data_IF_123626058816
#
_entry.id   IF_123626058816
#
_cell.length_a   1.000
_cell.length_b   1.000
_cell.length_c   1.000
_cell.angle_alpha   90.00
_cell.angle_beta   90.00
_cell.angle_gamma   90.00
#
_symmetry.space_group_name_H-M   'P 1'
#
loop_
_entity.id
_entity.type
_entity.pdbx_description
1 polymer ?
#
# COMPACT_ATOMS: atom_id res chain seq x y z
N UNK A 1 3.87 6.58 -10.51
CA UNK A 1 2.82 7.19 -9.39
C UNK A 1 1.87 7.33 -10.36
N UNK A 2 0.64 6.74 -10.44
CA UNK A 2 -0.44 6.77 -10.95
C UNK A 2 -1.38 7.54 -10.48
N UNK A 3 -2.12 8.28 -11.28
CA UNK A 3 -3.34 9.10 -11.20
C UNK A 3 -4.81 7.89 -10.92
N UNK A 4 -5.54 7.91 -9.55
CA UNK A 4 -6.70 6.81 -9.85
C UNK A 4 -7.89 8.58 -9.50
N UNK A 5 -8.63 8.71 -10.91
CA UNK A 5 -8.81 9.92 -10.86
C UNK A 5 -10.42 9.27 -10.24
N UNK A 6 -11.36 7.80 -10.12
CA UNK A 6 -11.86 7.44 -9.35
C UNK A 6 -12.07 7.60 -8.46
N UNK A 7 -10.93 7.39 -7.16
CA UNK A 7 -11.04 7.69 -6.00
C UNK A 7 -10.32 9.59 -5.35
N UNK A 8 -10.23 9.99 -6.35
CA UNK A 8 -9.95 11.42 -5.99
C UNK A 8 -11.09 12.26 -5.90
N UNK A 9 -11.20 13.05 -4.79
CA UNK A 9 -11.86 14.22 -4.54
C UNK A 9 -11.92 15.47 -5.04
N UNK A 10 -12.81 16.56 -4.52
CA UNK A 10 -12.63 17.77 -4.66
C UNK A 10 -11.43 18.18 -4.17
N UNK A 11 -10.84 17.69 -2.87
CA UNK A 11 -9.87 18.23 -1.83
C UNK A 11 -8.26 17.34 -2.17
N UNK A 12 -9.22 16.17 -2.41
CA UNK A 12 -7.59 15.62 -2.33
C UNK A 12 -7.46 14.42 -3.84
N UNK A 13 -6.12 14.77 -4.31
CA UNK A 13 -5.90 13.93 -5.43
C UNK A 13 -4.62 12.03 -4.77
N UNK A 14 -5.83 11.03 -5.43
CA UNK A 14 -5.23 10.06 -4.85
C UNK A 14 -4.70 9.42 -6.14
N UNK A 15 -3.72 8.94 -5.75
CA UNK A 15 -2.20 7.89 -6.38
C UNK A 15 -1.97 6.42 -6.05
N UNK A 16 -1.56 6.05 -6.88
CA UNK A 16 -0.95 4.07 -6.74
C UNK A 16 0.18 4.67 -7.02
N UNK A 17 0.82 4.25 -5.86
CA UNK A 17 2.14 4.53 -6.05
C UNK A 17 2.84 3.22 -6.04
N UNK A 18 4.20 3.34 -6.61
CA UNK A 18 5.48 1.75 -6.18
C UNK A 18 6.55 2.26 -6.04
N UNK A 19 7.62 2.08 -4.79
CA UNK A 19 8.83 2.07 -5.11
C UNK A 19 9.71 0.76 -4.65
N UNK A 20 10.78 0.76 -4.73
CA UNK A 20 12.24 -0.14 -4.78
C UNK A 20 11.71 -0.61 -3.22
N UNK A 21 11.56 -1.79 -3.10
CA UNK A 21 11.90 -2.45 -1.92
C UNK A 21 13.50 -2.69 -1.65
N UNK A 22 13.91 -3.63 -0.56
CA UNK A 22 15.20 -4.35 -0.18
C UNK A 22 16.15 -5.27 -1.26
N UNK A 23 15.48 -5.64 -2.10
CA UNK A 23 15.91 -6.35 -3.24
C UNK A 23 15.74 -5.80 -4.59
N UNK A 24 16.70 -5.92 -5.66
CA UNK A 24 15.94 -5.22 -6.87
C UNK A 24 15.34 -6.31 -7.50
N UNK A 25 14.28 -5.30 -8.02
CA UNK A 25 13.06 -5.69 -8.70
C UNK A 25 12.16 -6.39 -8.17
N UNK A 26 12.00 -6.12 -6.41
CA UNK A 26 11.56 -6.22 -5.37
C UNK A 26 10.48 -4.95 -5.10
N UNK A 27 9.39 -4.35 -5.02
CA UNK A 27 8.40 -3.24 -4.97
C UNK A 27 7.47 -3.37 -4.02
N UNK A 28 7.11 -1.92 -3.11
CA UNK A 28 6.55 -1.99 -2.26
C UNK A 28 5.40 -0.67 -3.43
N UNK A 29 4.61 -1.15 -2.82
CA UNK A 29 3.26 -0.68 -3.54
C UNK A 29 2.14 0.32 -2.02
N UNK A 30 1.47 1.08 -2.65
CA UNK A 30 0.36 1.77 -1.81
C UNK A 30 -0.81 2.50 -2.56
N UNK A 31 -1.23 3.81 -1.71
CA UNK A 31 -2.19 4.38 -2.07
C UNK A 31 -1.43 5.87 -0.98
N UNK A 32 -1.09 6.81 -2.11
CA UNK A 32 -0.94 8.30 -1.66
C UNK A 32 -1.94 9.49 -1.90
N UNK A 33 -2.71 9.69 -0.44
CA UNK A 33 -3.58 10.83 -1.24
C UNK A 33 -2.96 11.97 -0.52
N UNK A 34 -3.12 12.96 -1.67
CA UNK A 34 -2.28 14.44 -1.42
C UNK A 34 -3.11 15.36 -1.30
N UNK A 35 -3.40 16.52 -0.44
CA UNK A 35 -4.18 17.58 -0.59
C UNK A 35 -3.84 18.28 -1.41
N UNK A 36 -4.66 18.85 -2.15
CA UNK A 36 -4.98 19.18 -3.36
C UNK A 36 -4.54 20.89 -3.55
N UNK A 37 -4.87 21.58 -2.40
CA UNK A 37 -4.03 23.01 -2.42
C UNK A 37 -2.58 22.81 -2.07
N UNK A 38 -1.73 23.80 -2.74
CA UNK A 38 -0.45 23.86 -2.42
C UNK A 38 -0.19 24.19 -1.26
N UNK A 39 0.71 23.45 -0.11
CA UNK A 39 1.11 23.49 1.30
C UNK A 39 2.31 22.98 1.95
N UNK A 40 2.80 22.94 2.91
CA UNK A 40 3.64 21.79 3.72
C UNK A 40 2.08 21.25 4.99
N UNK A 41 2.17 20.18 4.59
CA UNK A 41 1.06 19.03 5.56
C UNK A 41 2.23 18.02 6.37
N UNK A 42 1.96 17.44 7.62
CA UNK A 42 2.33 16.65 8.14
C UNK A 42 2.22 15.17 7.35
N UNK A 43 2.77 14.42 7.57
CA UNK A 43 2.71 13.22 6.88
C UNK A 43 2.71 12.09 7.64
N UNK A 44 1.00 10.94 7.56
CA UNK A 44 1.20 9.76 7.96
C UNK A 44 1.47 8.83 7.20
N UNK A 45 2.44 7.65 7.55
CA UNK A 45 2.46 6.70 6.98
C UNK A 45 1.40 5.19 7.64
N UNK A 46 0.82 4.66 6.97
CA UNK A 46 -0.50 4.00 7.52
C UNK A 46 0.26 2.31 6.93
N UNK A 47 0.79 1.43 8.05
CA UNK A 47 1.00 0.24 7.90
C UNK A 47 0.08 -0.84 7.93
N UNK A 48 -0.21 -1.93 7.40
CA UNK A 48 -1.66 -2.48 7.48
C UNK A 48 -1.01 -3.85 8.72
N UNK A 49 -2.34 -4.44 9.04
CA UNK A 49 -2.46 -5.28 9.82
C UNK A 49 -2.64 -6.64 8.87
N UNK A 50 -2.29 -7.74 9.37
CA UNK A 50 -2.07 -9.13 8.73
C UNK A 50 -3.05 -9.25 7.54
N UNK A 51 -2.96 -9.82 6.45
CA UNK A 51 -3.74 -10.18 5.84
C UNK A 51 -3.22 -10.05 4.10
N UNK A 52 -3.39 -10.14 3.14
CA UNK A 52 -3.61 -10.49 1.83
C UNK A 52 -5.20 -9.30 1.20
N UNK A 53 -4.62 -7.92 0.91
CA UNK A 53 -6.08 -7.27 0.07
C UNK A 53 -5.64 -6.31 0.03
N UNK A 54 -6.48 -5.70 -1.17
CA UNK A 54 -6.39 -4.17 -1.36
C UNK A 54 -6.72 -2.85 -0.53
N UNK A 55 -5.79 -1.85 -0.91
CA UNK A 55 -5.89 -0.35 0.05
C UNK A 55 -6.59 0.62 -1.52
N UNK A 56 -7.49 1.24 -0.34
CA UNK A 56 -8.47 2.99 -0.79
C UNK A 56 -7.74 3.69 -0.59
N UNK A 57 -6.50 3.96 0.39
CA UNK A 57 -5.84 5.06 0.97
C UNK A 57 -6.62 5.95 1.94
N UNK A 58 -6.43 6.77 2.74
CA UNK A 58 -7.07 7.92 3.35
C UNK A 58 -7.21 9.36 2.91
N UNK A 59 -8.60 9.40 2.28
CA UNK A 59 -8.73 10.82 1.60
C UNK A 59 -9.51 11.59 2.71
N UNK A 60 -10.10 11.16 4.09
CA UNK A 60 -10.43 11.84 5.16
C UNK A 60 -9.60 12.05 5.70
N UNK A 61 -8.35 11.57 6.52
CA UNK A 61 -7.33 12.40 6.98
C UNK A 61 -6.97 13.47 6.07
N UNK A 62 -6.24 13.04 5.30
CA UNK A 62 -6.55 13.81 4.07
C UNK A 62 -6.58 14.94 3.85
N UNK A 63 -8.17 14.87 3.42
CA UNK A 63 -9.48 16.00 3.70
C UNK A 63 -8.58 17.25 4.89
N UNK A 64 -8.33 16.55 6.21
CA UNK A 64 -8.13 17.36 7.04
C UNK A 64 -6.62 17.78 7.07
N UNK A 65 -6.08 17.97 5.73
CA UNK A 65 -4.72 18.28 5.43
C UNK A 65 -3.61 17.85 6.40
N UNK A 66 -3.41 16.22 5.99
CA UNK A 66 -2.38 15.63 5.86
C UNK A 66 -1.96 14.71 4.72
N UNK A 67 -0.92 14.00 4.62
CA UNK A 67 -0.34 13.40 3.22
C UNK A 67 -0.52 12.16 4.20
N UNK A 68 -0.70 11.11 3.14
CA UNK A 68 -1.20 9.81 3.67
C UNK A 68 -1.10 8.86 2.42
N UNK A 69 -0.02 7.98 3.48
CA UNK A 69 0.67 6.86 2.63
C UNK A 69 0.15 5.54 3.44
N UNK A 70 -0.28 4.21 2.38
CA UNK A 70 -0.61 3.45 3.00
C UNK A 70 -0.07 2.49 2.05
N UNK A 71 0.38 1.52 2.61
CA UNK A 71 1.13 0.51 1.97
C UNK A 71 0.60 -0.75 1.80
N UNK A 72 1.23 -2.03 0.92
CA UNK A 72 1.00 -3.25 0.40
C UNK A 72 2.25 -3.97 1.23
N UNK A 73 2.14 -4.98 1.96
CA UNK A 73 3.00 -5.65 2.03
C UNK A 73 3.85 -6.85 1.22
N UNK A 74 2.86 -7.45 0.22
CA UNK A 74 2.84 -8.32 -0.55
C UNK A 74 4.01 -8.19 -2.14
N UNK A 75 4.38 -7.06 -2.11
CA UNK A 75 5.03 -6.86 -2.90
C UNK A 75 4.48 -6.93 -4.55
N UNK A 76 2.49 -6.88 -4.57
CA UNK A 76 1.91 -6.63 -5.44
C UNK A 76 1.07 -5.34 -5.40
N UNK A 77 0.89 -4.72 -6.92
CA UNK A 77 -0.31 -3.65 -6.55
C UNK A 77 -1.17 -3.70 -5.55
N UNK A 78 -1.61 -2.17 -5.31
CA UNK A 78 -2.74 -2.63 -4.23
C UNK A 78 -4.03 -1.92 -4.62
N UNK A 79 -4.50 -2.19 -5.99
CA UNK A 79 -5.24 -1.54 -6.64
C UNK A 79 -6.32 -2.53 -8.01
N UNK A 80 -5.63 -4.14 -7.20
CA UNK A 80 -6.50 -5.05 -8.01
C UNK A 80 -7.81 -5.41 -7.60
N UNK A 81 -9.13 -6.34 -8.41
CA UNK A 81 -9.73 -6.86 -7.57
C UNK A 81 -10.13 -7.71 -6.49
N UNK A 82 -10.78 -7.42 -5.32
CA UNK A 82 -10.28 -8.49 -4.01
C UNK A 82 -10.39 -9.97 -4.48
N UNK A 83 -11.01 -10.35 -5.71
CA UNK A 83 -10.62 -12.11 -5.93
C UNK A 83 -9.10 -12.41 -6.22
N UNK A 84 -8.45 -11.26 -6.74
CA UNK A 84 -7.03 -11.77 -7.04
C UNK A 84 -6.32 -11.93 -5.54
N UNK A 85 -5.88 -10.71 -5.14
CA UNK A 85 -5.93 -10.93 -3.47
C UNK A 85 -6.23 -12.11 -2.58
N UNK A 86 -7.66 -12.54 -2.61
CA UNK A 86 -8.37 -14.13 -2.09
C UNK A 86 -7.90 -15.38 -2.66
N UNK A 87 -7.45 -15.35 -4.25
CA UNK A 87 -6.67 -16.41 -4.60
C UNK A 87 -4.78 -16.56 -4.54
N UNK A 88 -4.47 -15.05 -3.80
CA UNK A 88 -3.04 -15.33 -3.78
C UNK A 88 -3.03 -15.91 -2.05
N UNK A 89 -3.71 -15.36 -1.03
CA UNK A 89 -4.34 -15.63 0.16
C UNK A 89 -4.49 -16.90 0.24
N UNK A 90 -4.94 -17.75 -0.61
CA UNK A 90 -5.23 -19.31 -0.22
C UNK A 90 -4.38 -19.86 -0.97
N UNK A 91 -3.58 -19.38 -2.30
CA UNK A 91 -2.38 -20.27 -3.12
C UNK A 91 -0.95 -19.54 -2.46
N UNK A 92 -0.30 -18.74 -2.96
CA UNK A 92 1.08 -18.07 -3.20
C UNK A 92 1.12 -17.64 -1.60
N UNK A 93 0.33 -16.75 -1.51
CA UNK A 93 0.48 -16.21 0.52
C UNK A 93 0.21 -17.06 1.22
N UNK A 94 -0.53 -17.69 1.04
CA UNK A 94 -1.13 -18.97 2.33
C UNK A 94 0.10 -19.00 3.44
N UNK A 95 -0.10 -18.83 4.52
CA UNK A 95 1.10 -19.08 5.46
C UNK A 95 2.31 -18.10 5.56
N UNK A 96 1.97 -16.40 4.61
CA UNK A 96 3.46 -15.69 4.33
C UNK A 96 4.04 -15.68 5.67
N UNK A 97 3.05 -15.38 7.62
CA UNK A 97 3.96 -14.47 8.38
C UNK A 97 4.74 -15.84 8.52
N UNK A 98 4.78 -17.38 8.20
CA UNK A 98 5.79 -18.13 8.80
C UNK A 98 6.79 -18.35 7.62
N UNK A 99 6.77 -17.87 6.55
CA UNK A 99 8.00 -18.10 5.19
C UNK A 99 8.96 -17.58 5.85
N UNK A 100 9.94 -18.63 5.80
CA UNK A 100 11.47 -18.54 6.23
C UNK A 100 11.71 -18.28 7.66
N UNK A 101 10.74 -18.68 8.54
CA UNK A 101 10.77 -17.99 9.77
C UNK A 101 12.35 -18.74 10.86
N UNK A 102 12.39 -19.35 10.22
CA UNK A 102 13.74 -20.24 10.60
C UNK A 102 15.06 -19.29 10.32
N UNK A 103 14.77 -18.70 9.09
CA UNK A 103 16.14 -17.28 8.71
C UNK A 103 15.94 -16.50 9.02
N UNK A 104 16.78 -15.51 9.45
CA UNK A 104 16.48 -14.27 9.95
C UNK A 104 16.77 -13.72 8.58
N UNK A 105 17.58 -13.97 8.06
CA UNK A 105 18.11 -13.07 6.51
C UNK A 105 17.30 -13.54 5.60
N UNK A 106 15.76 -14.14 5.04
CA UNK A 106 15.27 -14.93 4.19
C UNK A 106 13.92 -14.85 4.53
N UNK A 107 13.62 -14.63 5.84
CA UNK A 107 11.92 -14.78 6.58
C UNK A 107 11.55 -13.43 5.97
N UNK A 108 10.28 -13.78 5.50
CA UNK A 108 8.91 -12.45 4.77
C UNK A 108 8.98 -10.90 5.67
N UNK A 109 9.31 -11.12 7.05
CA UNK A 109 9.18 -9.77 7.77
C UNK A 109 10.56 -8.91 7.40
N UNK A 110 11.72 -9.37 6.88
CA UNK A 110 13.22 -8.63 6.39
C UNK A 110 12.82 -7.30 5.65
#
# INVERSE_FOLDING_TARGET
>A
MELLPERCTNQVNVYHVSFQNIRNGSRTYGILCLPKTPGKYPALLRVPGAGVRPYSGDVEVASKGAITLEIGIHGIPVTMPQKVYDNLGNGALYGYPYMNDNNRDESYYK
#
